data_IF_190607112978
#
_entry.id   IF_190607112978
#
_cell.length_a   1.000
_cell.length_b   1.000
_cell.length_c   1.000
_cell.angle_alpha   90.00
_cell.angle_beta   90.00
_cell.angle_gamma   90.00
#
_symmetry.space_group_name_H-M   'P 1'
#
loop_
_entity.id
_entity.type
_entity.pdbx_description
1 polymer ?
#
# COMPACT_ATOMS: atom_id res chain seq x y z
N UNK A 1 -2.07 18.66 3.41
CA UNK A 1 -2.14 20.23 4.12
C UNK A 1 -1.71 20.47 5.53
N UNK A 2 -2.05 19.55 6.11
CA UNK A 2 -1.73 19.43 7.75
C UNK A 2 -0.24 18.97 7.99
N UNK A 3 0.61 19.08 7.18
CA UNK A 3 1.86 18.10 7.53
C UNK A 3 1.87 16.77 8.03
N UNK A 4 1.18 16.31 8.20
CA UNK A 4 0.65 14.64 8.53
C UNK A 4 1.92 13.83 7.57
N UNK A 5 2.16 13.14 7.80
CA UNK A 5 2.53 11.78 7.44
C UNK A 5 1.37 10.57 6.46
N UNK A 6 1.83 10.38 5.17
CA UNK A 6 1.09 9.40 4.61
C UNK A 6 1.26 8.04 3.90
N UNK A 7 0.40 7.23 4.07
CA UNK A 7 0.38 5.22 3.91
C UNK A 7 -0.20 5.03 3.59
N UNK A 8 -0.41 4.69 1.95
CA UNK A 8 -1.15 3.39 1.36
C UNK A 8 -0.50 2.09 1.03
N UNK A 9 -1.11 1.29 1.69
CA UNK A 9 -0.62 -0.30 1.79
C UNK A 9 -1.81 -1.29 1.06
N UNK A 10 -1.69 -2.22 0.18
CA UNK A 10 -2.78 -3.04 -0.85
C UNK A 10 -1.70 -4.37 -0.76
N UNK A 11 -2.86 -5.70 -0.99
CA UNK A 11 -2.66 -6.48 -1.78
C UNK A 11 -3.13 -6.70 -2.85
N UNK A 12 -3.51 -5.49 -3.45
CA UNK A 12 -3.81 -5.44 -5.02
C UNK A 12 -2.21 -3.92 -5.60
N UNK A 13 -2.42 -3.64 -6.95
CA UNK A 13 -1.89 -2.76 -7.81
C UNK A 13 -1.95 -1.60 -6.95
N UNK A 14 -1.16 -0.92 -6.61
CA UNK A 14 -1.09 0.62 -5.94
C UNK A 14 -2.14 1.67 -6.55
N UNK A 15 -2.21 1.43 -7.65
CA UNK A 15 -3.31 2.07 -8.54
C UNK A 15 -4.62 1.75 -8.50
N UNK A 16 -4.55 0.53 -8.06
CA UNK A 16 -5.94 0.17 -7.86
C UNK A 16 -6.87 1.02 -7.03
N UNK A 17 -8.57 1.17 -7.43
CA UNK A 17 -9.11 2.05 -7.07
C UNK A 17 -9.35 2.56 -5.79
N UNK A 18 -8.98 1.93 -4.80
CA UNK A 18 -9.11 2.33 -3.19
C UNK A 18 -7.63 3.18 -3.23
N UNK A 19 -6.39 2.24 -3.13
CA UNK A 19 -5.74 2.95 -3.08
C UNK A 19 -5.47 4.64 -3.79
N UNK A 20 -6.09 4.51 -4.87
CA UNK A 20 -5.73 5.76 -5.83
C UNK A 20 -6.50 6.96 -5.83
N UNK A 21 -7.58 6.68 -5.10
CA UNK A 21 -8.44 8.03 -4.89
C UNK A 21 -8.35 8.53 -3.57
N UNK A 22 -7.14 8.48 -2.87
CA UNK A 22 -6.30 9.53 -1.62
C UNK A 22 -5.40 10.48 -2.22
N UNK A 23 -4.87 9.78 -3.73
CA UNK A 23 -3.98 10.87 -3.89
C UNK A 23 -4.04 11.61 -5.60
N UNK A 24 -4.72 10.43 -6.68
CA UNK A 24 -5.37 10.69 -8.03
C UNK A 24 -6.46 10.91 -8.19
N UNK A 25 -6.84 11.53 -9.32
CA UNK A 25 -8.18 12.33 -10.05
C UNK A 25 -8.12 12.27 -11.15
N UNK A 26 -8.69 11.00 -11.61
CA UNK A 26 -9.05 10.30 -13.34
C UNK A 26 -10.65 9.92 -12.94
N UNK A 27 -10.81 9.76 -14.72
CA UNK A 27 -12.34 9.73 -14.57
C UNK A 27 -12.69 8.35 -15.19
N UNK A 28 -11.42 7.93 -14.59
CA UNK A 28 -11.70 5.83 -15.43
C UNK A 28 -10.48 5.39 -14.44
N UNK A 29 -11.20 4.35 -13.39
CA UNK A 29 -10.15 3.93 -12.57
C UNK A 29 -8.98 2.83 -13.48
N UNK A 30 -9.52 3.13 -15.14
CA UNK A 30 -8.35 2.09 -15.73
C UNK A 30 -7.55 2.47 -16.24
N UNK A 31 -7.23 3.71 -15.94
CA UNK A 31 -6.56 4.74 -16.46
C UNK A 31 -5.06 4.63 -15.43
N UNK A 32 -4.70 3.42 -15.20
CA UNK A 32 -3.42 3.63 -14.18
C UNK A 32 -2.54 3.70 -14.43
N UNK A 33 -1.60 4.06 -15.87
CA UNK A 33 -0.68 4.69 -15.87
C UNK A 33 -0.67 6.29 -15.42
N UNK A 34 -2.36 6.73 -16.21
CA UNK A 34 -1.99 8.55 -15.50
C UNK A 34 -1.89 8.42 -13.84
N UNK A 35 -2.86 7.24 -13.31
CA UNK A 35 -2.83 7.34 -11.66
C UNK A 35 -1.27 7.18 -11.19
N UNK A 36 -0.58 6.31 -11.58
CA UNK A 36 0.92 6.40 -11.21
C UNK A 36 1.32 7.36 -12.06
N UNK A 37 1.67 8.15 -12.62
CA UNK A 37 1.76 9.20 -12.62
C UNK A 37 1.74 10.64 -12.02
N UNK A 38 0.46 10.48 -11.66
CA UNK A 38 -0.55 11.52 -10.88
C UNK A 38 0.40 11.25 -9.00
N UNK A 39 0.59 10.23 -8.52
CA UNK A 39 1.61 9.50 -6.99
C UNK A 39 2.52 10.55 -7.48
N UNK A 40 3.65 10.31 -8.58
CA UNK A 40 4.51 11.25 -8.47
C UNK A 40 4.70 13.02 -8.73
N UNK A 41 3.99 13.11 -9.37
CA UNK A 41 3.58 14.80 -10.35
C UNK A 41 2.86 15.66 -9.30
N UNK A 42 1.99 14.58 -9.27
CA UNK A 42 0.92 15.55 -7.87
C UNK A 42 1.25 15.64 -6.35
N UNK A 43 2.02 16.80 -6.14
CA UNK A 43 2.57 17.47 -5.01
C UNK A 43 1.84 18.24 -4.51
N UNK A 44 1.44 19.01 -2.89
CA UNK A 44 1.48 19.44 -2.04
C UNK A 44 2.69 20.35 -1.27
N UNK A 45 2.69 21.82 -1.41
CA UNK A 45 3.65 22.39 -1.45
C UNK A 45 5.03 21.88 -1.97
N UNK A 46 5.49 21.34 -2.98
CA UNK A 46 6.52 20.37 -3.13
C UNK A 46 6.96 19.20 -3.06
N UNK A 47 5.91 18.52 -1.97
CA UNK A 47 6.25 17.82 -1.15
C UNK A 47 5.32 16.45 -2.33
N UNK A 48 5.69 15.42 -2.31
CA UNK A 48 4.90 14.14 -2.79
C UNK A 48 3.53 13.80 -1.65
N UNK A 49 2.55 13.33 -2.23
CA UNK A 49 1.15 13.13 -1.32
C UNK A 49 1.38 12.33 -0.20
N UNK A 50 2.12 11.06 -0.67
CA UNK A 50 2.11 9.79 0.09
C UNK A 50 3.89 9.35 -0.16
N UNK A 51 4.22 9.22 1.33
CA UNK A 51 5.19 8.74 2.40
C UNK A 51 5.45 7.45 1.50
N UNK A 52 4.38 6.53 2.09
CA UNK A 52 5.02 5.21 2.17
C UNK A 52 3.56 4.44 0.71
N UNK A 53 4.13 3.96 0.14
CA UNK A 53 3.22 3.36 -0.80
C UNK A 53 4.01 1.94 -1.06
N UNK A 54 3.28 1.26 -0.62
CA UNK A 54 2.98 -0.81 -0.70
C UNK A 54 2.11 -1.35 -1.19
N UNK A 55 2.30 -2.25 -2.28
CA UNK A 55 1.71 -2.90 -3.14
C UNK A 55 2.32 -4.13 -4.25
N UNK A 56 1.41 -4.29 -5.16
CA UNK A 56 1.92 -4.89 -6.58
C UNK A 56 1.16 -3.53 -7.17
N UNK A 57 1.62 -3.85 -8.67
CA UNK A 57 1.46 -2.74 -10.17
C UNK A 57 2.59 -1.90 -10.66
N UNK A 58 3.90 -3.32 -10.43
CA UNK A 58 5.19 -2.53 -10.93
C UNK A 58 5.10 -2.27 -11.95
N UNK A 59 4.09 -2.85 -13.14
CA UNK A 59 4.35 -2.50 -14.77
C UNK A 59 3.95 -0.62 -15.02
N UNK A 60 3.40 -0.42 -14.05
CA UNK A 60 2.98 1.17 -14.45
C UNK A 60 4.11 1.90 -13.90
N UNK A 61 4.73 1.63 -13.04
CA UNK A 61 6.44 2.60 -12.84
C UNK A 61 7.54 2.20 -13.64
N UNK A 62 7.38 1.70 -14.76
CA UNK A 62 8.35 1.17 -15.13
C UNK A 62 8.85 2.06 -16.21
N UNK A 63 9.85 1.89 -17.30
CA UNK A 63 10.42 2.67 -18.86
C UNK A 63 9.42 3.07 -19.67
N UNK A 64 8.51 2.54 -19.87
CA UNK A 64 7.26 2.77 -20.86
C UNK A 64 6.14 4.05 -19.88
N UNK A 65 5.74 4.28 -18.47
CA UNK A 65 5.45 5.24 -18.00
C UNK A 65 6.27 6.36 -17.45
N UNK A 66 7.76 6.56 -18.09
CA UNK A 66 8.76 7.02 -17.58
C UNK A 66 9.22 7.38 -16.38
N UNK A 67 9.70 6.32 -16.38
CA UNK A 67 10.59 5.65 -15.17
C UNK A 67 10.77 6.46 -13.71
N UNK A 68 9.33 6.45 -13.27
CA UNK A 68 8.14 6.48 -12.37
C UNK A 68 9.26 5.73 -11.08
N UNK A 69 10.32 4.88 -11.34
CA UNK A 69 10.99 4.27 -10.24
C UNK A 69 11.95 4.95 -10.27
N UNK A 70 12.85 4.98 -11.03
CA UNK A 70 13.55 6.31 -11.05
C UNK A 70 13.90 7.27 -10.50
N UNK A 71 12.81 8.06 -10.69
CA UNK A 71 11.86 9.56 -9.92
C UNK A 71 12.23 9.52 -8.84
N UNK A 72 11.42 8.64 -8.28
CA UNK A 72 10.97 7.96 -6.74
C UNK A 72 12.29 8.33 -6.37
N UNK A 73 13.16 7.44 -6.60
CA UNK A 73 14.64 7.43 -5.79
C UNK A 73 15.19 8.78 -5.94
N UNK A 74 15.33 9.43 -7.05
CA UNK A 74 15.50 10.49 -7.00
C UNK A 74 15.42 11.59 -5.87
N UNK A 75 14.32 11.72 -5.67
CA UNK A 75 13.56 12.64 -4.91
C UNK A 75 13.61 11.91 -3.09
N UNK A 76 14.29 10.81 -2.77
CA UNK A 76 14.78 10.53 -1.66
C UNK A 76 14.06 9.23 -1.32
N UNK A 77 13.27 8.46 -2.20
CA UNK A 77 12.34 7.25 -1.62
C UNK A 77 13.67 6.15 -1.69
N UNK A 78 13.47 5.48 -1.07
CA UNK A 78 13.73 3.85 -1.07
C UNK A 78 13.23 3.03 -2.02
N UNK A 79 13.02 2.19 -2.78
CA UNK A 79 12.90 1.37 -4.17
C UNK A 79 13.01 0.22 -3.69
N UNK A 80 11.45 -0.45 -3.08
CA UNK A 80 12.14 -2.21 -2.79
C UNK A 80 11.32 -2.93 -3.21
N UNK A 81 11.62 -4.17 -4.21
CA UNK A 81 10.53 -5.22 -4.42
C UNK A 81 11.03 -6.41 -3.80
N UNK A 82 11.13 -6.79 -2.70
CA UNK A 82 11.34 -7.73 -1.79
C UNK A 82 10.84 -7.77 -0.27
N UNK A 83 10.48 -8.36 0.49
CA UNK A 83 10.76 -8.07 1.96
C UNK A 83 12.00 -7.98 2.41
N UNK A 84 12.95 -8.72 2.51
CA UNK A 84 14.13 -8.17 3.15
C UNK A 84 14.91 -6.60 2.96
N UNK A 85 14.82 -6.40 1.32
CA UNK A 85 14.91 -4.68 0.67
C UNK A 85 13.34 -3.96 1.85
N UNK A 86 12.31 -4.50 2.20
CA UNK A 86 11.48 -3.39 2.74
C UNK A 86 12.00 -3.71 4.34
N UNK A 87 12.24 -4.21 4.87
CA UNK A 87 13.00 -4.41 6.60
C UNK A 87 14.25 -3.52 6.41
N UNK A 88 15.28 -3.58 5.60
CA UNK A 88 16.43 -3.25 5.55
C UNK A 88 16.25 -1.39 5.60
N UNK A 89 15.10 -0.80 4.54
CA UNK A 89 14.73 0.38 3.88
C UNK A 89 14.92 1.39 5.39
N UNK A 90 15.90 2.12 4.64
CA UNK A 90 16.46 3.28 6.02
C UNK A 90 14.93 4.37 6.00
N UNK A 91 15.03 5.22 4.22
CA UNK A 91 14.32 6.29 4.17
C UNK A 91 12.91 6.17 5.02
N UNK A 92 12.45 7.15 5.29
CA UNK A 92 10.82 7.58 5.98
C UNK A 92 9.99 7.68 4.69
N UNK A 93 10.62 7.83 3.28
CA UNK A 93 10.05 7.42 2.01
C UNK A 93 10.18 6.31 1.20
N UNK A 94 9.56 5.03 1.34
CA UNK A 94 9.13 4.40 0.52
C UNK A 94 8.70 4.32 -0.63
N UNK A 95 8.79 3.29 -2.03
CA UNK A 95 7.91 2.90 -3.01
C UNK A 95 8.40 1.60 -2.82
N UNK A 96 7.46 0.31 -2.51
CA UNK A 96 7.38 -0.99 -2.31
C UNK A 96 6.72 -1.26 -3.54
N UNK A 97 7.19 -2.31 -4.69
CA UNK A 97 6.10 -2.77 -5.49
C UNK A 97 6.75 -4.30 -5.55
N UNK A 98 6.12 -5.25 -5.06
CA UNK A 98 6.37 -6.45 -5.16
C UNK A 98 5.79 -7.63 -6.07
N UNK A 99 5.02 -6.92 -6.81
CA UNK A 99 4.74 -7.60 -8.06
C UNK A 99 4.28 -6.68 -9.37
N UNK A 100 3.92 -7.63 -10.71
CA UNK A 100 4.06 -6.70 -12.02
C UNK A 100 2.45 -6.32 -12.00
N UNK A 101 1.74 -7.06 -11.42
CA UNK A 101 0.09 -6.71 -10.97
C UNK A 101 -0.32 -6.54 -9.45
N UNK A 102 -1.27 -7.35 -9.43
CA UNK A 102 -1.60 -7.72 -8.13
C UNK A 102 -0.75 -8.44 -7.06
N UNK A 103 -0.91 -8.71 -6.13
CA UNK A 103 0.17 -9.36 -5.27
C UNK A 103 -0.71 -11.05 -5.24
N UNK A 104 0.68 -11.85 -5.08
CA UNK A 104 0.31 -13.09 -5.58
C UNK A 104 -0.63 -13.64 -4.19
N UNK A 105 -1.60 -14.65 -3.85
CA UNK A 105 -2.60 -14.46 -2.37
C UNK A 105 -1.37 -15.22 -1.46
N UNK A 106 -1.53 -15.06 -0.67
CA UNK A 106 -0.61 -15.20 0.92
C UNK A 106 -0.45 -16.59 1.09
N UNK A 107 -1.46 -17.49 0.80
CA UNK A 107 -0.96 -18.77 0.74
C UNK A 107 -0.20 -19.60 -0.63
N UNK A 108 -0.19 -18.15 -1.48
CA UNK A 108 0.84 -18.88 -2.64
C UNK A 108 1.65 -18.01 -2.47
N UNK A 109 1.73 -17.46 -1.86
CA UNK A 109 3.35 -16.49 -1.69
C UNK A 109 4.86 -16.97 -1.58
N UNK A 110 5.12 -16.17 -2.58
CA UNK A 110 7.10 -16.74 -2.52
C UNK A 110 7.27 -16.07 -1.41
N UNK A 111 8.49 -16.40 -0.51
CA UNK A 111 8.90 -16.06 0.76
C UNK A 111 9.57 -14.92 0.56
N UNK A 112 9.67 -14.23 -0.32
CA UNK A 112 10.38 -12.90 -0.80
C UNK A 112 9.64 -11.80 -0.62
N UNK A 113 8.29 -12.19 -1.06
CA UNK A 113 6.83 -11.38 -0.62
C UNK A 113 6.67 -10.85 0.61
N UNK A 114 6.51 -9.68 0.85
CA UNK A 114 5.67 -9.59 2.06
C UNK A 114 4.57 -9.72 2.24
N UNK A 115 4.05 -10.15 3.65
CA UNK A 115 2.28 -10.26 3.34
C UNK A 115 2.21 -8.93 4.39
N UNK A 116 0.55 -8.70 4.03
CA UNK A 116 0.40 -7.18 4.25
C UNK A 116 0.17 -7.38 5.81
N UNK A 117 0.18 -7.59 6.90
CA UNK A 117 1.32 -7.38 8.10
C UNK A 117 2.48 -6.92 7.85
N UNK A 118 3.16 -7.49 6.90
CA UNK A 118 4.53 -6.89 7.30
C UNK A 118 4.89 -5.86 6.69
N UNK A 119 3.86 -5.55 5.31
CA UNK A 119 4.06 -3.83 4.63
C UNK A 119 3.39 -3.06 5.85
N UNK A 120 2.30 -3.53 6.20
CA UNK A 120 1.45 -2.50 7.21
C UNK A 120 2.67 -1.73 8.59
N UNK A 121 3.27 -2.94 9.01
CA UNK A 121 4.23 -3.10 10.24
C UNK A 121 5.24 -1.99 9.70
N UNK A 122 6.03 -2.41 8.95
CA UNK A 122 6.98 -1.23 7.77
C UNK A 122 6.11 0.31 7.95
N UNK A 123 5.29 0.38 6.73
CA UNK A 123 4.47 1.80 7.14
C UNK A 123 4.54 2.32 8.50
N UNK A 124 3.89 1.85 9.49
CA UNK A 124 3.71 2.24 11.14
C UNK A 124 5.64 3.02 11.43
N UNK A 125 6.42 2.08 11.48
CA UNK A 125 7.46 2.65 11.61
C UNK A 125 8.39 3.34 10.98
N UNK A 126 7.49 3.70 9.99
CA UNK A 126 8.50 4.97 8.90
C UNK A 126 7.14 6.29 9.54
N UNK A 127 6.28 6.23 9.70
CA UNK A 127 5.35 7.34 9.64
C UNK A 127 4.89 8.54 11.03
N UNK A 128 5.03 7.11 11.83
CA UNK A 128 5.26 7.16 13.42
C UNK A 128 6.24 8.55 13.39
N UNK A 129 7.43 8.69 13.50
CA UNK A 129 8.84 9.74 12.93
C UNK A 129 8.29 11.14 13.09
N UNK A 130 6.83 11.30 12.40
CA UNK A 130 6.07 12.44 11.94
C UNK A 130 5.20 12.62 13.39
N UNK A 131 5.84 14.01 14.16
CA UNK A 131 5.72 14.21 15.44
C UNK A 131 4.43 14.77 15.10
N UNK A 132 3.48 15.45 13.90
CA UNK A 132 2.02 15.65 13.02
C UNK A 132 1.04 14.79 13.15
N UNK A 133 2.17 13.59 13.40
CA UNK A 133 0.99 12.45 12.93
C UNK A 133 1.28 12.11 12.11
N UNK A 134 0.41 10.72 11.64
CA UNK A 134 -0.05 10.52 10.28
C UNK A 134 -1.18 9.71 9.64
N UNK A 135 -1.52 9.71 9.13
CA UNK A 135 -2.74 8.72 7.78
C UNK A 135 -2.37 7.67 7.04
N UNK A 136 -2.91 6.59 7.76
CA UNK A 136 -2.49 5.12 6.90
C UNK A 136 -3.38 4.55 6.94
N UNK A 137 -3.72 3.92 5.37
CA UNK A 137 -4.93 3.08 4.84
C UNK A 137 -4.23 1.81 3.94
N UNK A 138 -4.48 0.83 5.01
CA UNK A 138 -4.26 -0.81 4.91
C UNK A 138 -5.01 -1.26 4.01
N UNK A 139 -5.02 -2.42 3.00
CA UNK A 139 -6.09 -2.32 2.11
C UNK A 139 -6.04 -3.84 1.89
N UNK A 140 -6.70 -5.21 2.50
CA UNK A 140 -6.92 -6.74 2.43
C UNK A 140 -7.63 -6.93 1.12
N UNK A 141 -7.36 -6.26 -0.51
CA UNK A 141 -8.02 -6.43 -1.58
C UNK A 141 -8.14 -7.74 -1.57
N UNK A 142 -7.09 -8.64 -1.71
CA UNK A 142 -7.22 -9.58 -2.42
C UNK A 142 -8.53 -10.89 -1.29
N UNK A 143 -8.93 -10.22 -0.89
CA UNK A 143 -10.59 -11.36 -0.03
C UNK A 143 -11.62 -11.05 -1.18
N UNK A 144 -11.79 -10.05 -1.73
CA UNK A 144 -12.76 -9.21 -2.83
C UNK A 144 -12.63 -10.28 -4.12
N UNK A 145 -11.11 -9.81 -4.57
CA UNK A 145 -10.23 -10.60 -5.84
C UNK A 145 -10.78 -12.05 -5.65
N UNK A 146 -10.71 -12.65 -4.36
CA UNK A 146 -10.76 -13.82 -4.37
C UNK A 146 -12.73 -14.56 -4.30
N UNK A 147 -13.16 -13.64 -3.62
CA UNK A 147 -14.78 -13.76 -3.71
C UNK A 147 -15.27 -13.48 -4.84
N UNK A 148 -14.85 -13.12 -5.95
CA UNK A 148 -15.28 -12.99 -7.40
C UNK A 148 -15.06 -14.03 -8.14
N UNK A 149 -13.85 -15.13 -8.00
CA UNK A 149 -14.29 -16.57 -8.69
C UNK A 149 -14.79 -17.65 -7.48
N UNK A 150 -15.74 -17.38 -5.88
CA UNK A 150 -16.01 -17.79 -5.55
C UNK A 150 -15.09 -18.61 -4.83
N UNK A 151 -13.22 -18.55 -5.09
CA UNK A 151 -11.84 -19.17 -4.16
C UNK A 151 -12.53 -18.71 -2.70
N UNK A 152 -12.83 -19.85 -2.38
CA UNK A 152 -13.67 -20.00 -0.41
C UNK A 152 -11.74 -19.83 0.32
N UNK A 153 -10.62 -20.81 -0.15
CA UNK A 153 -9.27 -20.92 0.18
C UNK A 153 -8.88 -19.69 0.34
N UNK A 154 -8.85 -18.87 -1.22
CA UNK A 154 -7.83 -17.60 -1.19
C UNK A 154 -8.46 -16.55 -0.39
N UNK A 155 -10.17 -16.56 0.07
CA UNK A 155 -10.79 -15.41 0.75
C UNK A 155 -9.93 -16.05 2.50
N UNK A 156 -10.27 -17.13 2.65
CA UNK A 156 -10.06 -17.65 4.10
C UNK A 156 -8.44 -17.42 4.56
N UNK A 157 -7.39 -17.54 3.18
CA UNK A 157 -6.12 -16.94 3.76
C UNK A 157 -6.22 -15.80 4.17
N UNK A 158 -6.68 -14.69 2.62
CA UNK A 158 -6.44 -13.19 2.81
C UNK A 158 -7.12 -12.73 3.66
N UNK A 159 -8.66 -13.12 4.41
CA UNK A 159 -9.06 -13.10 5.87
C UNK A 159 -7.98 -12.91 6.95
N UNK A 160 -7.80 -14.29 6.94
CA UNK A 160 -6.62 -14.68 7.99
C UNK A 160 -5.36 -13.74 8.04
N UNK A 161 -4.91 -13.03 6.75
CA UNK A 161 -3.91 -12.18 6.39
C UNK A 161 -4.13 -10.63 6.94
N UNK A 162 -5.52 -10.23 6.73
CA UNK A 162 -6.22 -8.88 7.07
C UNK A 162 -6.61 -9.36 8.37
N UNK A 163 -6.81 -10.34 9.26
CA UNK A 163 -6.75 -10.01 10.71
C UNK A 163 -6.09 -10.18 11.22
N UNK A 164 -4.64 -10.76 10.97
CA UNK A 164 -3.30 -10.27 11.37
C UNK A 164 -2.69 -8.79 11.07
N UNK A 165 -2.91 -8.08 10.36
CA UNK A 165 -2.94 -6.66 9.93
C UNK A 165 -3.44 -5.70 11.26
N UNK A 166 -4.69 -6.42 11.06
CA UNK A 166 -5.87 -5.17 11.87
C UNK A 166 -5.18 -5.90 13.97
N UNK A 167 -4.46 -6.31 14.10
CA UNK A 167 -4.46 -6.81 15.22
C UNK A 167 -3.63 -6.55 15.40
N UNK A 168 -2.43 -6.41 14.52
CA UNK A 168 -1.02 -5.57 14.73
C UNK A 168 -1.37 -3.89 14.95
N UNK A 169 -2.56 -3.53 14.58
CA UNK A 169 -3.14 -2.09 13.87
C UNK A 169 -3.59 -1.64 15.62
N UNK A 170 -4.47 -2.66 16.20
CA UNK A 170 -5.15 -2.58 17.22
C UNK A 170 -3.69 -2.43 18.56
N UNK A 171 -2.94 -3.20 18.33
CA UNK A 171 -1.53 -2.98 19.41
C UNK A 171 -0.96 -2.41 19.83
N UNK A 172 -0.87 -1.40 18.04
CA UNK A 172 -0.42 -0.44 17.56
C UNK A 172 -0.88 0.99 19.00
N UNK A 173 -1.94 0.72 18.65
CA UNK A 173 -3.15 1.80 19.33
C UNK A 173 -3.56 1.66 20.29
N UNK A 174 -3.24 0.49 21.22
CA UNK A 174 -3.03 0.43 22.48
C UNK A 174 -2.06 0.86 23.46
N UNK A 175 -0.89 1.27 22.60
CA UNK A 175 0.62 1.71 22.99
C UNK A 175 0.85 3.12 22.68
N UNK A 176 -0.41 3.59 21.77
CA UNK A 176 -0.86 5.01 21.31
C UNK A 176 -1.96 5.56 21.41
N UNK A 177 -2.14 6.19 22.20
CA UNK A 177 -4.05 6.48 22.81
C UNK A 177 -4.18 7.54 22.16
N UNK A 178 -3.67 7.90 21.13
CA UNK A 178 -3.93 9.57 20.24
C UNK A 178 -4.35 8.75 18.31
N UNK A 179 -4.15 7.49 18.80
CA UNK A 179 -4.71 6.72 17.40
C UNK A 179 -5.82 6.05 17.28
N UNK A 180 -6.31 6.55 16.47
CA UNK A 180 -7.60 5.91 16.03
C UNK A 180 -7.68 4.53 14.71
N UNK A 181 -8.02 3.80 15.10
CA UNK A 181 -7.99 2.55 14.22
C UNK A 181 -9.61 2.34 13.57
N UNK A 182 -9.55 2.09 12.67
CA UNK A 182 -11.11 2.03 11.50
C UNK A 182 -11.33 0.80 10.89
N UNK A 183 -12.05 -0.35 10.99
CA UNK A 183 -11.97 -1.65 10.03
C UNK A 183 -13.16 -0.90 9.48
N UNK A 184 -13.06 -1.62 8.48
CA UNK A 184 -14.60 -1.51 7.40
C UNK A 184 -14.61 -1.97 6.31
N UNK A 185 -15.83 -2.47 5.32
CA UNK A 185 -15.85 -2.99 3.77
C UNK A 185 -16.73 -2.05 2.89
N UNK A 186 -16.31 -2.22 2.11
CA UNK A 186 -17.29 -1.28 1.40
C UNK A 186 -17.90 -2.20 0.89
N UNK A 187 -17.92 -3.07 0.69
CA UNK A 187 -19.14 -4.17 -0.20
C UNK A 187 -18.81 -5.43 0.63
N UNK A 188 -20.07 -6.51 -0.05
CA UNK A 188 -19.43 -7.75 0.60
C UNK A 188 -19.35 -8.43 -1.17
N UNK A 189 -18.65 -9.82 -1.75
CA UNK A 189 -17.91 -10.31 -2.43
C UNK A 189 -18.65 -11.33 -2.72
N UNK A 190 -18.79 -12.42 -3.93
CA UNK A 190 -19.49 -13.60 -4.13
C UNK A 190 -20.36 -13.94 -3.46
N UNK A 191 -21.39 -15.29 -3.93
CA UNK A 191 -22.82 -15.52 -3.56
C UNK A 191 -23.01 -16.62 -2.73
#
# INVERSE_FOLDING_TARGET
>A
EQGKSTGLVTTAEVTDATPAVYAAHVDDRDKKDEIAQQFYNDKINGQHKVDVLLGGGSKYFGKENGHLTEKFQKDGYDYVTNKTDLANSKSDQVLGLFAEKNMPLQIDAPQQNPLLADMEESALSKLEKNDKGFFLMVEGASIDKSGHPNDITGVMSEMSGFDKAFQNAIDYAKNHKDTLVVATADHSTGG
#
